data_IF_583985901447
#
_entry.id   IF_583985901447
#
_cell.length_a   1.000
_cell.length_b   1.000
_cell.length_c   1.000
_cell.angle_alpha   90.00
_cell.angle_beta   90.00
_cell.angle_gamma   90.00
#
_symmetry.space_group_name_H-M   'P 1'
#
loop_
_entity.id
_entity.type
_entity.pdbx_description
1 polymer ?
#
# COMPACT_ATOMS: atom_id res chain seq x y z
N UNK A 1 -11.45 20.23 -19.57
CA UNK A 1 -10.59 19.68 -20.35
C UNK A 1 -10.96 17.94 -20.19
N UNK A 2 -11.35 17.30 -20.93
CA UNK A 2 -11.32 15.77 -20.68
C UNK A 2 -9.97 15.35 -21.03
N UNK A 3 -9.57 14.14 -20.28
CA UNK A 3 -8.71 13.59 -20.69
C UNK A 3 -8.75 12.54 -21.98
N UNK A 4 -8.22 13.43 -22.97
CA UNK A 4 -8.25 12.49 -24.69
C UNK A 4 -7.54 11.08 -24.05
N UNK A 5 -8.35 10.15 -24.94
CA UNK A 5 -7.23 8.81 -25.17
C UNK A 5 -7.12 8.11 -23.98
N UNK A 6 -7.49 8.00 -22.87
CA UNK A 6 -6.87 6.62 -22.13
C UNK A 6 -6.65 5.18 -22.42
N UNK A 7 -6.03 5.22 -22.84
CA UNK A 7 -5.27 3.65 -23.17
C UNK A 7 -4.13 3.10 -22.39
N UNK A 8 -4.81 2.49 -21.10
CA UNK A 8 -3.63 1.65 -20.39
C UNK A 8 -3.28 0.40 -20.99
N UNK A 9 -3.66 -0.21 -22.51
CA UNK A 9 -2.59 -1.19 -23.25
C UNK A 9 -1.36 -0.84 -23.92
N UNK A 10 -1.54 1.00 -23.54
CA UNK A 10 -0.33 1.58 -24.55
C UNK A 10 1.13 1.24 -23.45
N UNK A 11 2.08 0.07 -23.78
CA UNK A 11 3.26 -0.42 -23.89
C UNK A 11 4.04 1.31 -23.25
N UNK A 12 4.93 1.58 -21.70
CA UNK A 12 5.64 2.39 -21.80
C UNK A 12 7.16 1.77 -21.38
N UNK A 13 7.77 2.23 -22.13
CA UNK A 13 9.70 1.90 -21.70
C UNK A 13 9.89 2.39 -20.25
N UNK A 14 10.04 1.51 -19.53
CA UNK A 14 10.89 1.80 -18.17
C UNK A 14 12.12 1.32 -17.92
N UNK A 15 12.67 0.77 -18.93
CA UNK A 15 14.24 0.48 -18.72
C UNK A 15 15.20 1.66 -19.00
N UNK A 16 16.28 2.28 -18.37
CA UNK A 16 17.43 3.32 -18.83
C UNK A 16 16.18 4.53 -18.02
N UNK A 17 15.24 4.57 -17.43
CA UNK A 17 14.63 5.48 -16.72
C UNK A 17 15.08 5.43 -15.21
N UNK A 18 16.36 4.66 -14.90
CA UNK A 18 16.13 4.47 -13.04
C UNK A 18 15.06 4.00 -12.37
N UNK A 19 14.84 3.13 -13.05
CA UNK A 19 13.03 2.50 -12.25
C UNK A 19 13.48 1.62 -11.41
N UNK A 20 13.16 1.42 -10.06
CA UNK A 20 13.75 1.13 -9.24
C UNK A 20 12.90 -0.64 -9.16
N UNK A 21 12.12 -0.87 -10.36
CA UNK A 21 11.34 -1.72 -10.61
C UNK A 21 12.08 -3.02 -11.89
N UNK A 22 12.22 -1.76 -12.99
CA UNK A 22 12.89 -2.34 -13.71
C UNK A 22 14.57 -2.37 -13.78
N UNK A 23 15.49 -1.32 -13.31
CA UNK A 23 16.58 -1.12 -13.87
C UNK A 23 17.70 -1.59 -12.88
N UNK A 24 17.31 -2.17 -11.49
CA UNK A 24 17.92 -2.88 -10.44
C UNK A 24 17.95 -4.30 -10.31
N UNK A 25 17.77 -5.23 -11.23
CA UNK A 25 17.59 -6.19 -10.42
C UNK A 25 18.65 -7.15 -10.99
N UNK A 26 19.80 -7.09 -11.67
CA UNK A 26 21.33 -7.40 -11.42
C UNK A 26 21.93 -7.08 -9.52
N UNK A 27 22.03 -6.06 -9.34
CA UNK A 27 21.77 -4.95 -8.18
C UNK A 27 21.36 -6.49 -7.13
N UNK A 28 20.35 -6.87 -7.37
CA UNK A 28 18.88 -7.10 -6.81
C UNK A 28 19.60 -9.05 -6.60
N UNK A 29 20.30 -9.58 -7.17
CA UNK A 29 20.38 -11.05 -7.33
C UNK A 29 19.54 -11.70 -8.33
N UNK A 30 18.99 -11.18 -9.25
CA UNK A 30 18.34 -11.46 -10.81
C UNK A 30 18.58 -11.32 -11.74
N UNK A 31 18.27 -11.91 -12.57
CA UNK A 31 18.57 -11.99 -13.99
C UNK A 31 18.29 -10.20 -14.55
N UNK A 32 19.32 -9.51 -15.25
CA UNK A 32 18.80 -8.32 -15.54
C UNK A 32 17.44 -7.89 -16.46
N UNK A 33 17.00 -9.47 -17.12
CA UNK A 33 15.56 -9.28 -18.12
C UNK A 33 14.74 -9.65 -17.58
N UNK A 34 14.51 -10.39 -16.31
CA UNK A 34 13.66 -10.44 -15.56
C UNK A 34 12.01 -9.84 -15.25
N UNK A 35 11.31 -10.12 -16.29
CA UNK A 35 9.89 -9.46 -15.80
C UNK A 35 9.42 -9.36 -14.50
N UNK A 36 9.66 -7.52 -14.29
CA UNK A 36 8.92 -7.34 -12.46
C UNK A 36 7.84 -7.40 -12.83
N UNK A 37 7.10 -7.99 -11.29
CA UNK A 37 5.62 -7.26 -11.21
C UNK A 37 5.21 -7.64 -9.67
N UNK A 38 6.84 -6.79 -8.72
CA UNK A 38 7.04 -7.02 -7.63
C UNK A 38 6.57 -5.90 -6.62
N UNK A 39 7.16 -4.55 -7.64
CA UNK A 39 6.96 -3.28 -6.71
C UNK A 39 5.71 -2.77 -7.25
N UNK A 40 5.14 -2.61 -6.00
CA UNK A 40 3.44 -1.76 -5.89
C UNK A 40 3.63 0.00 -6.28
N UNK A 41 4.25 -0.25 -7.64
CA UNK A 41 3.78 0.79 -8.73
C UNK A 41 3.20 0.74 -9.55
N UNK A 42 2.57 1.44 -10.87
CA UNK A 42 1.96 1.11 -12.05
C UNK A 42 2.86 1.34 -13.28
N UNK A 43 2.56 0.61 -14.11
CA UNK A 43 2.99 0.46 -15.39
C UNK A 43 2.22 1.25 -16.40
N UNK A 44 1.78 2.82 -16.12
CA UNK A 44 0.76 3.63 -16.64
C UNK A 44 1.18 5.01 -16.74
N UNK A 45 1.17 5.89 -17.32
CA UNK A 45 1.67 7.17 -17.13
C UNK A 45 0.15 7.99 -16.40
N UNK A 46 0.80 8.37 -15.56
CA UNK A 46 -0.36 8.98 -14.76
C UNK A 46 -0.91 10.05 -15.40
N UNK A 47 -2.13 10.47 -14.89
CA UNK A 47 -2.83 11.69 -15.61
C UNK A 47 -2.53 13.06 -16.18
N UNK A 48 -2.58 13.05 -17.47
CA UNK A 48 -2.41 14.66 -18.02
C UNK A 48 -2.17 15.76 -17.39
N UNK A 49 -3.12 16.00 -16.61
CA UNK A 49 -3.29 16.86 -15.60
C UNK A 49 -2.15 17.27 -14.74
N UNK A 50 -1.70 16.06 -14.02
CA UNK A 50 0.09 15.85 -13.33
C UNK A 50 0.79 15.90 -14.43
N UNK A 51 0.90 15.51 -15.32
CA UNK A 51 1.95 16.15 -16.54
C UNK A 51 2.26 17.35 -16.99
N UNK A 52 0.96 17.94 -17.01
CA UNK A 52 0.95 19.40 -17.75
C UNK A 52 1.50 20.21 -15.96
N UNK A 53 1.04 20.08 -14.96
CA UNK A 53 1.45 20.60 -13.77
C UNK A 53 2.90 20.55 -13.86
N UNK A 54 3.27 19.58 -13.82
CA UNK A 54 5.12 19.14 -13.95
C UNK A 54 6.07 19.90 -14.42
N UNK A 55 5.55 19.74 -16.10
CA UNK A 55 5.87 20.57 -16.99
C UNK A 55 5.95 21.95 -16.82
N UNK A 56 4.93 22.34 -16.60
CA UNK A 56 4.29 24.23 -16.20
C UNK A 56 5.72 23.98 -14.88
N UNK A 57 5.96 23.65 -14.17
CA UNK A 57 6.85 24.08 -12.88
C UNK A 57 8.59 23.80 -13.15
N UNK A 58 8.76 22.71 -14.52
CA UNK A 58 9.86 22.98 -15.23
C UNK A 58 10.25 24.28 -15.55
N UNK A 59 9.03 24.64 -16.62
CA UNK A 59 9.33 25.70 -17.69
C UNK A 59 9.54 27.17 -16.80
N UNK A 60 8.84 27.11 -15.47
CA UNK A 60 8.74 27.97 -14.71
C UNK A 60 10.40 28.02 -14.74
N UNK A 61 11.59 27.02 -14.22
CA UNK A 61 12.75 26.55 -13.93
C UNK A 61 13.03 27.20 -12.24
N UNK A 62 12.41 27.24 -11.62
CA UNK A 62 13.18 28.10 -10.14
C UNK A 62 12.59 27.15 -9.14
N UNK A 63 13.78 26.55 -8.38
CA UNK A 63 13.20 25.07 -7.53
C UNK A 63 13.85 25.68 -5.91
N UNK A 64 13.05 26.55 -5.63
CA UNK A 64 13.31 27.54 -4.32
C UNK A 64 12.86 26.13 -3.40
N UNK A 65 12.30 27.36 -2.12
CA UNK A 65 11.57 26.88 -1.13
C UNK A 65 10.39 27.03 -1.43
N UNK A 66 9.35 25.78 -1.18
CA UNK A 66 8.07 25.81 -1.94
C UNK A 66 7.14 25.65 -0.38
N UNK A 67 6.01 26.17 -0.30
CA UNK A 67 5.21 26.11 1.04
C UNK A 67 3.89 25.36 0.39
N UNK A 68 3.30 24.59 1.07
CA UNK A 68 1.37 24.74 0.50
C UNK A 68 0.90 25.41 0.99
N UNK A 69 0.25 25.80 -0.07
CA UNK A 69 -0.78 27.06 0.38
C UNK A 69 -2.49 26.76 0.57
N UNK A 70 -3.40 26.90 0.58
CA UNK A 70 -4.93 27.05 0.81
C UNK A 70 -5.32 26.19 -0.70
N UNK A 71 -4.73 25.83 -2.10
CA UNK A 71 -5.62 25.15 -3.15
C UNK A 71 -4.41 23.99 -2.26
N UNK A 72 -3.65 23.32 -2.24
CA UNK A 72 -3.07 22.53 -1.35
C UNK A 72 -3.91 21.15 -0.48
N UNK A 73 -4.64 22.47 0.71
CA UNK A 73 -5.62 21.72 1.43
C UNK A 73 -6.58 21.82 0.89
N UNK A 74 -7.61 22.43 0.53
CA UNK A 74 -8.01 22.14 -0.67
C UNK A 74 -8.29 20.88 -1.54
N UNK A 75 -7.41 21.35 -2.18
CA UNK A 75 -7.46 19.70 -2.93
C UNK A 75 -7.47 17.97 -2.15
N UNK A 76 -6.72 18.35 -1.07
CA UNK A 76 -6.37 17.03 -0.49
C UNK A 76 -8.26 16.83 0.59
N UNK A 77 -8.74 17.76 1.45
CA UNK A 77 -10.01 17.85 1.96
C UNK A 77 -10.87 17.30 1.19
N UNK A 78 -11.12 18.39 -0.38
CA UNK A 78 -12.43 17.86 -1.05
C UNK A 78 -12.10 16.30 -1.57
N UNK A 79 -10.74 15.46 -2.27
CA UNK A 79 -10.62 14.39 -2.23
C UNK A 79 -11.31 13.60 -1.15
N UNK A 80 -10.63 13.90 0.34
CA UNK A 80 -11.21 12.80 1.05
C UNK A 80 -12.68 13.38 1.09
N UNK A 81 -13.47 14.02 1.03
CA UNK A 81 -15.06 14.36 1.42
C UNK A 81 -15.35 13.68 -0.08
N UNK A 82 -15.10 13.75 -1.00
CA UNK A 82 -15.79 13.18 -2.25
C UNK A 82 -15.69 11.85 -2.60
N UNK A 83 -14.53 10.92 -2.02
CA UNK A 83 -14.08 9.72 -1.84
C UNK A 83 -14.58 8.76 -0.80
N UNK A 84 -14.56 9.68 0.00
CA UNK A 84 -14.71 9.08 1.76
C UNK A 84 -15.66 9.30 2.23
N UNK A 85 -16.03 10.33 1.97
CA UNK A 85 -16.90 11.16 2.90
C UNK A 85 -16.56 11.52 3.93
N UNK A 86 -14.85 11.54 4.54
CA UNK A 86 -14.25 12.47 5.65
C UNK A 86 -13.93 13.61 5.22
N UNK A 87 -14.72 14.94 6.05
CA UNK A 87 -14.28 15.69 6.42
C UNK A 87 -13.42 16.31 6.74
N UNK A 88 -12.15 16.55 6.69
CA UNK A 88 -10.92 17.30 7.51
C UNK A 88 -10.86 18.07 7.65
N UNK A 89 -10.24 19.17 8.54
CA UNK A 89 -9.41 20.32 8.72
C UNK A 89 -8.14 20.37 8.24
N UNK A 90 -7.52 21.43 7.66
CA UNK A 90 -6.53 21.40 7.31
C UNK A 90 -5.35 21.48 8.44
N UNK A 91 -5.76 22.23 9.74
CA UNK A 91 -4.75 22.24 10.79
C UNK A 91 -4.21 20.48 11.35
N UNK A 92 -4.92 19.60 10.66
CA UNK A 92 -4.72 18.28 10.96
C UNK A 92 -3.96 17.37 10.34
N UNK A 93 -3.61 18.37 8.94
CA UNK A 93 -2.61 17.91 8.34
C UNK A 93 -1.21 18.03 8.31
N UNK A 94 -0.15 17.03 8.69
CA UNK A 94 1.39 17.22 8.80
C UNK A 94 1.64 16.45 7.49
N UNK A 95 2.66 17.34 6.59
CA UNK A 95 3.40 16.59 5.05
C UNK A 95 4.32 15.31 5.76
N UNK A 96 4.94 14.43 5.18
CA UNK A 96 6.08 13.61 5.20
C UNK A 96 6.12 13.36 3.68
N UNK A 97 7.68 12.67 3.64
CA UNK A 97 7.95 12.35 2.03
C UNK A 97 7.52 11.63 2.04
N UNK A 98 6.63 10.70 2.68
CA UNK A 98 6.19 8.79 2.67
C UNK A 98 5.46 8.77 3.70
N UNK A 99 5.09 7.47 3.67
CA UNK A 99 4.12 7.05 4.74
C UNK A 99 5.16 6.15 5.31
N UNK A 100 6.35 5.11 4.80
CA UNK A 100 7.11 4.65 5.85
C UNK A 100 7.89 5.51 6.27
N UNK A 101 8.46 6.93 6.12
CA UNK A 101 8.67 7.93 6.91
C UNK A 101 8.13 7.96 8.26
N UNK A 102 6.45 8.42 8.07
CA UNK A 102 5.69 8.75 8.97
C UNK A 102 5.52 7.84 9.59
N UNK A 103 5.06 6.50 9.33
CA UNK A 103 5.11 5.44 10.43
C UNK A 103 5.99 5.27 11.51
N UNK A 104 7.72 5.60 11.26
CA UNK A 104 8.61 5.38 11.76
C UNK A 104 8.59 6.87 12.75
N UNK A 105 7.97 7.92 12.25
CA UNK A 105 7.99 9.22 13.07
C UNK A 105 6.74 8.78 14.12
N UNK A 106 5.87 8.11 13.59
CA UNK A 106 4.93 7.59 14.68
C UNK A 106 5.23 6.91 15.60
N UNK A 107 6.19 5.60 15.56
CA UNK A 107 7.07 4.81 16.25
C UNK A 107 7.71 5.42 17.29
N UNK A 108 8.27 6.77 16.83
CA UNK A 108 9.13 7.52 17.93
C UNK A 108 8.50 8.47 18.60
N UNK A 109 7.14 8.83 18.06
CA UNK A 109 6.31 9.40 18.72
C UNK A 109 5.66 9.32 20.37
N UNK A 110 5.33 8.19 19.46
CA UNK A 110 3.93 7.14 20.96
C UNK A 110 4.63 5.95 21.38
N UNK A 111 5.79 5.67 21.20
CA UNK A 111 6.34 4.51 22.30
C UNK A 111 8.11 5.11 22.41
N UNK A 112 8.67 3.73 23.49
CA UNK A 112 9.42 3.84 23.81
C UNK A 112 10.60 2.62 23.24
N UNK A 113 11.86 3.02 23.43
CA UNK A 113 12.61 1.60 22.96
C UNK A 113 12.52 0.54 23.91
N UNK A 114 12.59 -0.24 23.36
CA UNK A 114 11.66 -1.69 23.89
C UNK A 114 9.86 -1.87 24.24
N UNK A 115 9.28 -1.12 23.96
CA UNK A 115 8.16 -1.11 23.86
C UNK A 115 7.63 -2.12 22.54
N UNK A 116 6.33 -2.35 23.04
CA UNK A 116 5.52 -3.30 21.98
C UNK A 116 4.63 -2.73 20.88
N UNK A 117 5.24 -3.18 19.42
CA UNK A 117 3.64 -2.51 18.41
C UNK A 117 3.05 -3.64 17.63
N UNK A 118 1.43 -3.36 17.88
CA UNK A 118 0.84 -4.47 17.20
C UNK A 118 1.02 -4.55 15.59
N UNK A 119 0.85 -5.38 14.96
CA UNK A 119 0.63 -5.52 13.52
C UNK A 119 -0.02 -6.63 13.42
N UNK A 120 -0.92 -7.06 11.67
CA UNK A 120 -1.69 -8.04 11.64
C UNK A 120 -0.90 -8.45 10.61
N UNK A 121 -0.16 -9.65 10.90
CA UNK A 121 0.82 -10.38 9.73
C UNK A 121 -0.47 -11.83 9.34
N UNK A 122 -0.54 -11.96 7.77
CA UNK A 122 1.00 -11.33 6.89
C UNK A 122 0.57 -9.88 6.45
N UNK A 123 1.61 -8.91 6.72
CA UNK A 123 0.98 -7.71 6.61
C UNK A 123 2.80 -6.52 5.40
N UNK A 124 2.33 -5.71 4.88
CA UNK A 124 3.15 -5.06 4.72
C UNK A 124 4.41 -5.10 5.48
N UNK A 125 5.77 -5.62 4.68
CA UNK A 125 7.18 -5.85 5.24
C UNK A 125 7.66 -4.62 6.47
N UNK A 126 7.81 -3.23 5.37
CA UNK A 126 8.47 -2.38 6.22
C UNK A 126 7.69 -1.76 7.50
N UNK A 127 6.38 -2.39 8.06
CA UNK A 127 5.95 -2.09 8.88
C UNK A 127 6.65 -2.97 10.43
N UNK A 128 7.05 -4.43 9.83
CA UNK A 128 8.42 -5.20 10.73
C UNK A 128 9.75 -4.07 11.38
N UNK A 129 9.67 -3.62 9.43
CA UNK A 129 11.02 -2.95 9.14
C UNK A 129 11.60 -1.78 10.16
N UNK A 130 10.65 -0.67 9.80
CA UNK A 130 10.41 0.43 11.20
C UNK A 130 10.22 0.11 12.60
N UNK A 131 9.29 -0.83 13.38
CA UNK A 131 9.33 -0.84 14.72
C UNK A 131 10.70 -1.69 15.09
N UNK A 132 11.45 -2.15 14.64
CA UNK A 132 12.46 -2.76 14.87
C UNK A 132 14.02 -2.41 14.46
N UNK A 133 13.75 -1.31 13.68
CA UNK A 133 14.88 -0.40 13.51
C UNK A 133 14.83 0.73 14.18
N UNK A 134 13.68 0.73 14.78
CA UNK A 134 13.88 1.87 15.69
C UNK A 134 13.77 0.92 17.17
N UNK A 135 14.38 0.15 17.88
CA UNK A 135 14.48 -0.65 19.15
C UNK A 135 13.08 -1.20 19.35
N UNK A 136 12.29 -0.79 18.61
CA UNK A 136 10.93 -1.51 19.05
C UNK A 136 10.80 -3.39 18.56
N UNK A 137 9.73 -3.54 19.92
CA UNK A 137 8.98 -5.25 19.59
C UNK A 137 8.39 -4.97 18.65
N UNK A 138 8.08 -6.49 17.98
CA UNK A 138 7.07 -6.77 17.59
C UNK A 138 5.91 -8.05 18.23
N UNK A 139 4.42 -7.18 18.28
CA UNK A 139 3.48 -8.27 18.45
C UNK A 139 2.84 -7.97 17.42
N UNK A 140 2.27 -9.75 17.28
CA UNK A 140 1.71 -10.32 16.00
C UNK A 140 0.69 -10.84 16.44
N UNK A 141 -0.42 -10.17 15.41
CA UNK A 141 -1.52 -10.74 15.66
C UNK A 141 -1.80 -11.31 14.10
N UNK A 142 -1.78 -13.01 14.25
CA UNK A 142 -1.96 -13.19 12.72
C UNK A 142 -3.21 -13.57 11.90
N UNK A 143 -3.56 -13.21 11.31
CA UNK A 143 -5.07 -13.33 10.59
C UNK A 143 -4.68 -14.27 10.06
N UNK A 144 -6.50 -14.87 10.23
CA UNK A 144 -7.09 -16.35 10.05
C UNK A 144 -7.23 -16.31 8.89
N UNK A 145 -6.39 -17.45 7.96
CA UNK A 145 -7.00 -18.00 6.68
C UNK A 145 -8.54 -19.02 6.57
N UNK A 146 -9.42 -18.44 6.01
CA UNK A 146 -10.59 -19.38 6.03
C UNK A 146 -10.18 -20.04 5.08
N UNK A 147 -11.49 -21.23 4.77
CA UNK A 147 -11.22 -22.53 4.07
C UNK A 147 -11.37 -22.08 2.55
N UNK A 148 -12.22 -20.43 2.35
CA UNK A 148 -12.55 -19.84 1.39
C UNK A 148 -11.46 -19.31 0.74
N UNK A 149 -10.28 -19.12 1.12
CA UNK A 149 -8.78 -18.36 1.02
C UNK A 149 -8.69 -16.77 1.37
N UNK A 150 -10.09 -16.23 1.59
CA UNK A 150 -10.60 -15.39 2.61
C UNK A 150 -9.59 -15.10 3.58
N UNK A 151 -9.45 -13.89 4.54
CA UNK A 151 -8.72 -13.53 5.60
C UNK A 151 -9.98 -12.66 7.13
N UNK A 152 -9.32 -13.29 7.89
CA UNK A 152 -10.20 -12.40 9.19
C UNK A 152 -9.58 -12.41 10.26
N UNK A 153 -9.52 -11.15 11.16
CA UNK A 153 -9.21 -11.26 12.09
C UNK A 153 -9.35 -11.94 13.30
N UNK A 154 -8.45 -12.71 13.94
CA UNK A 154 -8.59 -12.73 15.10
C UNK A 154 -8.63 -11.91 16.35
N UNK A 155 -9.66 -11.76 16.86
CA UNK A 155 -10.11 -10.16 18.19
C UNK A 155 -9.43 -10.77 19.18
N UNK A 156 -9.70 -11.96 19.55
CA UNK A 156 -9.21 -12.44 20.95
C UNK A 156 -7.59 -12.47 21.37
N UNK A 157 -6.69 -13.16 20.29
CA UNK A 157 -5.22 -12.90 19.91
C UNK A 157 -4.75 -11.66 19.67
N UNK A 158 -5.94 -10.69 19.60
CA UNK A 158 -5.24 -9.01 19.51
C UNK A 158 -5.53 -8.69 20.50
N UNK A 159 -6.69 -8.66 21.37
CA UNK A 159 -6.83 -8.17 22.50
C UNK A 159 -5.85 -8.48 23.64
N UNK A 160 -5.65 -9.64 23.65
CA UNK A 160 -4.39 -10.62 24.42
C UNK A 160 -3.10 -9.90 24.51
N UNK A 161 -2.81 -10.08 22.70
CA UNK A 161 -1.79 -9.55 22.25
C UNK A 161 -1.35 -8.19 23.05
N UNK A 162 -2.15 -7.07 23.18
CA UNK A 162 -2.69 -5.72 23.71
C UNK A 162 -2.24 -6.01 25.17
N UNK A 163 -2.97 -7.12 25.40
CA UNK A 163 -3.06 -6.70 27.31
C UNK A 163 -1.33 -8.04 28.32
N UNK A 164 -1.29 -8.69 27.44
CA UNK A 164 0.01 -9.63 27.89
C UNK A 164 1.22 -8.94 27.30
N UNK A 165 1.54 -7.84 26.23
CA UNK A 165 2.50 -7.09 26.03
C UNK A 165 2.79 -6.06 26.47
N UNK A 166 1.24 -5.52 27.06
CA UNK A 166 1.53 -4.29 27.45
C UNK A 166 1.63 -2.95 25.80
N UNK A 167 1.28 -3.34 24.66
CA UNK A 167 0.92 -2.60 23.49
C UNK A 167 0.62 -1.10 23.38
N UNK A 168 1.26 -0.52 23.09
CA UNK A 168 1.31 1.34 23.08
C UNK A 168 1.02 1.54 21.61
N UNK A 169 1.05 0.61 20.50
CA UNK A 169 0.98 1.63 19.04
C UNK A 169 0.48 0.16 18.63
N UNK A 170 -0.91 0.38 17.96
CA UNK A 170 -1.03 -0.52 16.66
C UNK A 170 -0.74 0.10 15.36
N UNK A 171 -0.17 -0.89 14.60
CA UNK A 171 0.19 -0.11 12.79
C UNK A 171 -0.94 -1.15 11.62
N UNK A 172 -1.96 -0.10 11.65
CA UNK A 172 -3.00 -0.67 10.79
C UNK A 172 -2.95 -0.30 9.26
N UNK A 173 -3.27 -1.64 8.72
CA UNK A 173 -3.24 -1.78 6.70
C UNK A 173 -4.63 -1.81 6.54
N UNK A 174 -5.37 -0.44 5.81
CA UNK A 174 -6.59 -0.62 5.26
C UNK A 174 -6.55 -0.01 4.35
N UNK A 175 -7.06 -0.71 3.32
CA UNK A 175 -6.79 -1.75 2.58
C UNK A 175 -6.18 -2.63 3.02
N UNK A 176 -6.11 -3.85 3.40
CA UNK A 176 -4.50 -4.62 3.95
C UNK A 176 -3.93 -5.41 3.15
N UNK A 177 -2.35 -5.18 2.79
CA UNK A 177 -1.47 -6.01 1.61
C UNK A 177 -0.76 -6.55 2.59
N UNK A 178 -0.19 -7.70 2.18
CA UNK A 178 -0.87 -8.50 0.87
C UNK A 178 -2.26 -9.18 0.51
N UNK A 179 -3.08 -9.45 1.51
CA UNK A 179 -3.95 -10.20 1.46
C UNK A 179 -5.21 -9.48 0.98
N UNK A 180 -5.33 -8.49 0.54
CA UNK A 180 -6.11 -7.73 -0.41
C UNK A 180 -7.57 -7.89 0.20
N UNK A 181 -7.40 -8.21 1.40
CA UNK A 181 -9.22 -7.21 2.30
C UNK A 181 -9.19 -5.99 2.36
N UNK A 182 -10.58 -5.65 2.45
CA UNK A 182 -11.67 -4.26 2.55
C UNK A 182 -12.21 -4.87 4.22
N UNK A 183 -11.45 -4.27 5.33
CA UNK A 183 -12.24 -4.41 6.69
C UNK A 183 -13.74 -3.81 6.29
N UNK A 184 -14.08 -4.38 7.26
CA UNK A 184 -15.82 -4.08 7.08
C UNK A 184 -16.19 -2.64 8.23
N UNK A 185 -17.46 -2.65 8.47
CA UNK A 185 -16.87 -1.59 9.41
C UNK A 185 -17.23 -2.11 10.87
N UNK A 186 -17.90 -3.25 11.00
CA UNK A 186 -17.80 -3.83 12.29
C UNK A 186 -16.58 -4.04 12.69
N UNK A 187 -15.88 -5.10 12.02
CA UNK A 187 -13.89 -5.50 11.77
C UNK A 187 -13.45 -3.92 12.77
N UNK A 188 -13.76 -2.94 11.59
CA UNK A 188 -12.63 -1.58 11.64
C UNK A 188 -13.30 -0.99 13.50
N UNK A 189 -15.03 -0.98 13.61
CA UNK A 189 -14.97 -0.51 15.25
C UNK A 189 -14.84 -1.44 16.06
N UNK A 190 -14.58 -2.64 15.75
CA UNK A 190 -14.23 -3.52 17.25
C UNK A 190 -12.91 -3.63 17.17
N UNK A 191 -11.76 -3.57 16.49
CA UNK A 191 -10.57 -2.54 16.14
C UNK A 191 -10.31 -1.46 16.96
N UNK A 192 -11.43 -0.47 17.17
CA UNK A 192 -10.83 0.88 17.39
C UNK A 192 -11.48 0.55 18.52
N UNK A 193 -12.62 -0.03 18.98
CA UNK A 193 -13.01 -0.20 20.33
C UNK A 193 -12.05 -0.97 21.70
N UNK A 194 -11.41 -1.84 21.01
CA UNK A 194 -10.55 -2.64 22.13
C UNK A 194 -9.09 -1.17 22.11
N UNK A 195 -8.57 -0.76 21.21
CA UNK A 195 -7.28 -0.11 21.31
C UNK A 195 -7.73 1.29 22.10
N UNK A 196 -9.51 2.09 21.99
CA UNK A 196 -9.55 2.53 22.86
C UNK A 196 -9.63 2.15 24.30
N UNK A 197 -10.07 1.13 24.35
CA UNK A 197 -10.75 0.61 26.03
C UNK A 197 -8.76 0.31 26.61
N UNK A 198 -7.77 -0.17 25.77
CA UNK A 198 -6.50 -0.25 26.29
C UNK A 198 -5.58 1.27 25.84
N UNK A 199 -6.14 2.07 25.55
CA UNK A 199 -5.26 3.40 25.30
C UNK A 199 -4.15 3.07 24.54
N UNK A 200 -4.07 2.40 23.18
CA UNK A 200 -3.54 1.96 22.03
C UNK A 200 -3.60 2.98 21.21
N UNK A 201 -2.66 3.77 20.53
CA UNK A 201 -2.72 4.46 19.37
C UNK A 201 -2.47 3.81 18.28
N UNK A 202 -3.74 4.43 17.07
CA UNK A 202 -3.49 3.66 16.44
C UNK A 202 -2.79 4.28 14.34
N UNK A 203 -2.45 3.89 13.85
CA UNK A 203 -1.82 4.46 12.95
C UNK A 203 -2.47 3.63 11.86
N UNK A 204 -3.14 4.41 11.15
CA UNK A 204 -4.21 3.83 10.07
C UNK A 204 -3.53 4.32 8.55
N UNK A 205 -2.56 3.18 7.87
CA UNK A 205 -2.15 3.29 6.70
C UNK A 205 -3.33 2.94 5.85
N UNK A 206 -3.77 4.06 5.03
CA UNK A 206 -4.79 4.16 4.49
C UNK A 206 -4.61 4.56 3.04
N UNK A 207 -3.09 4.07 2.42
CA UNK A 207 -2.83 4.78 0.93
C UNK A 207 -3.33 3.93 0.14
N UNK A 208 -3.89 2.58 0.26
CA UNK A 208 -4.68 1.80 -0.80
C UNK A 208 -6.31 2.07 -0.69
N UNK A 209 -6.66 3.44 0.25
CA UNK A 209 -8.24 3.22 0.50
C UNK A 209 -9.01 3.44 -1.13
N UNK A 210 -8.62 4.38 -2.38
CA UNK A 210 -8.72 4.32 -3.55
C UNK A 210 -9.00 3.23 -4.17
N UNK A 211 -8.72 1.81 -3.70
CA UNK A 211 -8.31 0.10 -4.51
C UNK A 211 -9.42 -0.17 -3.91
N UNK A 212 -10.54 0.11 -3.79
CA UNK A 212 -11.85 -0.87 -3.20
C UNK A 212 -12.15 -1.16 -4.41
N UNK A 213 -12.67 -2.59 -4.90
CA UNK A 213 -13.52 -3.29 -5.42
C UNK A 213 -14.62 -3.71 -5.26
N UNK A 214 -14.36 -4.38 -4.09
CA UNK A 214 -15.49 -4.84 -2.98
C UNK A 214 -15.90 -4.50 -1.76
N UNK A 215 -17.17 -4.23 -1.35
CA UNK A 215 -17.42 -3.81 0.07
C UNK A 215 -17.31 -1.68 -0.29
N UNK A 216 -16.79 -1.17 1.02
CA UNK A 216 -16.65 0.23 1.10
C UNK A 216 -15.27 0.27 2.20
N UNK A 217 -14.68 1.27 1.72
CA UNK A 217 -13.13 1.31 3.08
C UNK A 217 -14.34 2.30 3.91
N UNK A 218 -13.51 2.08 4.93
CA UNK A 218 -13.81 2.37 6.05
C UNK A 218 -12.75 3.48 6.88
N UNK A 219 -13.18 4.67 6.77
CA UNK A 219 -12.05 5.98 7.38
C UNK A 219 -12.31 5.67 8.95
N UNK A 220 -11.04 4.88 9.42
CA UNK A 220 -11.29 3.82 11.07
C UNK A 220 -11.70 5.49 11.64
N UNK A 221 -10.65 6.78 11.67
CA UNK A 221 -11.08 7.91 12.61
C UNK A 221 -12.10 9.00 12.67
N UNK A 222 -13.45 8.34 11.45
CA UNK A 222 -14.15 8.93 11.24
C UNK A 222 -15.45 7.96 11.58
N UNK A 223 -15.59 6.73 12.05
CA UNK A 223 -15.69 5.71 12.63
C UNK A 223 -16.98 6.32 13.78
N UNK A 224 -16.25 6.47 15.00
CA UNK A 224 -16.39 7.26 15.88
C UNK A 224 -15.92 8.78 16.53
N UNK A 225 -16.75 9.73 17.59
CA UNK A 225 -15.92 10.82 17.67
C UNK A 225 -14.48 10.79 18.68
N UNK A 226 -14.38 9.07 19.16
CA UNK A 226 -13.72 8.78 20.73
C UNK A 226 -12.15 8.15 19.98
N UNK A 227 -12.34 7.68 18.22
CA UNK A 227 -11.28 7.77 17.88
C UNK A 227 -10.11 8.54 17.17
N UNK A 228 -10.84 9.61 17.37
CA UNK A 228 -9.91 11.27 17.17
C UNK A 228 -9.33 11.19 18.32
N UNK A 229 -9.02 10.71 19.13
CA UNK A 229 -8.47 10.99 20.23
C UNK A 229 -7.26 9.94 20.28
N UNK A 230 -7.02 8.93 19.45
CA UNK A 230 -6.22 7.79 19.21
C UNK A 230 -5.90 7.64 18.33
N UNK A 231 -5.95 7.99 17.15
CA UNK A 231 -6.45 8.03 15.94
C UNK A 231 -5.02 8.87 14.68
N UNK A 232 -4.12 8.13 14.23
CA UNK A 232 -2.88 8.43 12.86
C UNK A 232 -3.53 8.22 11.16
N UNK A 233 -4.18 9.06 10.78
CA UNK A 233 -4.40 8.58 9.52
C UNK A 233 -3.14 8.82 8.62
N UNK A 234 -2.95 7.76 7.68
CA UNK A 234 -1.97 8.28 6.59
C UNK A 234 -2.43 7.75 5.47
N UNK A 235 -2.06 8.98 4.50
CA UNK A 235 -2.59 8.74 2.93
C UNK A 235 -1.60 9.74 2.06
N UNK A 236 -1.83 9.66 0.59
CA UNK A 236 -1.22 9.52 -0.21
C UNK A 236 -1.31 9.45 -1.55
N UNK A 237 -1.48 10.76 -2.39
CA UNK A 237 -1.40 10.23 -3.95
C UNK A 237 -0.60 9.04 -4.70
N UNK A 238 0.43 8.86 -3.68
CA UNK A 238 1.28 7.71 -4.60
C UNK A 238 0.86 6.56 -5.02
N UNK A 239 0.21 5.67 -4.63
CA UNK A 239 -0.56 5.02 -5.09
C UNK A 239 -2.16 4.88 -5.96
N UNK A 240 -2.85 6.06 -5.83
CA UNK A 240 -3.71 6.28 -6.35
C UNK A 240 -3.19 6.58 -8.13
N UNK A 241 -2.09 7.71 -8.24
CA UNK A 241 -2.01 8.73 -9.31
C UNK A 241 -1.01 8.01 -10.20
N UNK A 242 -0.02 7.17 -9.12
CA UNK A 242 1.10 6.74 -9.79
C UNK A 242 2.44 7.63 -9.40
N UNK A 243 2.15 8.27 -8.16
CA UNK A 243 3.67 9.64 -7.73
C UNK A 243 4.13 9.08 -6.40
N UNK A 244 4.18 7.99 -6.59
CA UNK A 244 5.16 7.14 -5.97
C UNK A 244 6.93 8.13 -5.39
N UNK A 245 7.22 8.17 -6.36
CA UNK A 245 8.40 8.58 -6.60
C UNK A 245 8.90 9.96 -6.74
N UNK A 246 7.27 11.13 -6.24
CA UNK A 246 7.38 12.44 -5.92
C UNK A 246 7.20 12.55 -4.16
N UNK A 247 7.35 11.09 -3.67
CA UNK A 247 7.64 11.59 -1.95
C UNK A 247 6.39 12.60 -1.37
N UNK A 248 5.42 12.10 -1.56
CA UNK A 248 4.12 13.44 -0.80
C UNK A 248 3.09 12.55 -0.30
N UNK A 249 2.89 12.66 1.12
CA UNK A 249 2.22 11.57 1.75
C UNK A 249 1.46 12.77 3.13
N UNK A 250 0.12 12.62 3.17
CA UNK A 250 -0.76 13.38 4.37
C UNK A 250 -1.22 12.60 5.45
N UNK A 251 -0.41 13.08 6.88
CA UNK A 251 -0.36 12.75 7.87
C UNK A 251 -1.76 13.26 8.53
N UNK A 252 -3.05 12.47 8.52
CA UNK A 252 -4.04 13.24 9.76
C UNK A 252 -4.33 12.43 10.77
N UNK A 253 -4.32 14.07 11.78
CA UNK A 253 -4.29 13.80 13.04
C UNK A 253 -5.02 14.96 13.80
N UNK A 254 -6.43 14.78 13.89
CA UNK A 254 -7.53 15.52 14.81
C UNK A 254 -6.70 15.23 16.02
N UNK A 255 -6.39 15.27 16.79
CA UNK A 255 -6.02 15.32 18.32
C UNK A 255 -4.87 16.38 17.93
N UNK A 256 -4.98 17.82 18.61
CA UNK A 256 -3.36 18.45 19.10
C UNK A 256 -2.27 17.67 19.58
N UNK A 257 -2.72 16.97 20.55
CA UNK A 257 -1.12 16.77 21.87
C UNK A 257 -1.05 15.64 20.61
N UNK A 258 -1.55 14.46 20.13
CA UNK A 258 -0.66 13.78 18.97
C UNK A 258 -0.26 14.52 18.30
N UNK A 259 -0.79 15.30 17.36
CA UNK A 259 -0.30 16.14 16.26
C UNK A 259 1.19 16.54 16.65
N UNK A 260 0.84 17.19 17.64
CA UNK A 260 2.56 18.03 18.26
C UNK A 260 3.68 17.01 18.44
N UNK A 261 2.78 15.56 19.29
CA UNK A 261 4.52 15.10 19.26
C UNK A 261 4.88 14.67 17.82
N UNK A 262 3.84 14.18 17.07
CA UNK A 262 4.42 13.33 15.47
C UNK A 262 5.21 14.97 14.91
N UNK A 263 4.43 16.01 14.68
CA UNK A 263 5.74 16.69 14.23
C UNK A 263 6.80 17.01 15.10
N UNK A 264 7.24 17.59 16.12
CA UNK A 264 8.25 16.94 17.41
C UNK A 264 8.89 16.30 16.13
N UNK A 265 8.90 15.11 15.84
CA UNK A 265 9.42 13.83 15.60
C UNK A 265 10.13 14.38 14.13
N UNK A 266 9.15 14.20 13.67
CA UNK A 266 9.41 14.74 11.64
C UNK A 266 10.50 16.24 11.74
N UNK A 267 10.26 16.76 12.71
CA UNK A 267 10.96 18.44 12.84
C UNK A 267 12.34 17.38 13.03
N UNK A 268 12.38 17.18 14.77
CA UNK A 268 13.78 16.37 14.71
C UNK A 268 14.64 15.47 13.98
N UNK A 269 13.86 14.76 13.20
CA UNK A 269 14.51 13.93 11.66
C UNK A 269 15.10 14.98 10.89
N UNK A 270 15.14 16.14 11.05
CA UNK A 270 15.79 17.61 10.06
C UNK A 270 14.77 17.75 8.84
N UNK A 271 13.42 17.00 9.06
CA UNK A 271 12.77 17.37 7.97
C UNK A 271 11.68 18.50 8.03
N UNK A 272 11.53 19.07 6.78
CA UNK A 272 10.88 20.83 7.38
C UNK A 272 9.26 20.94 6.11
N UNK A 273 10.26 20.21 4.44
CA UNK A 273 9.36 20.61 3.52
C UNK A 273 9.18 19.19 2.36
N UNK A 274 8.12 19.72 1.82
CA UNK A 274 7.98 18.34 0.78
C UNK A 274 8.47 19.15 0.07
N UNK A 275 8.59 18.27 -1.28
CA UNK A 275 9.41 18.56 -2.63
C UNK A 275 8.56 19.05 -3.61
N UNK A 276 8.82 20.27 -4.24
CA UNK A 276 7.56 21.01 -4.92
C UNK A 276 7.03 20.50 -6.10
N UNK A 277 8.04 19.20 -6.76
CA UNK A 277 6.89 18.76 -7.76
C UNK A 277 5.74 17.58 -7.20
N UNK A 278 5.99 17.29 -5.48
CA UNK A 278 5.01 16.73 -4.62
C UNK A 278 3.60 17.38 -4.86
N UNK A 279 3.75 18.83 -4.59
CA UNK A 279 2.55 19.82 -3.99
C UNK A 279 1.98 19.77 -4.99
N UNK A 280 2.52 20.32 -6.41
CA UNK A 280 1.83 20.70 -7.71
C UNK A 280 1.26 19.25 -8.30
N UNK A 281 1.65 18.17 -7.94
CA UNK A 281 1.18 16.75 -8.83
C UNK A 281 0.10 16.58 -7.95
N UNK A 282 0.53 16.34 -6.49
CA UNK A 282 -0.99 16.48 -5.96
C UNK A 282 -2.12 17.63 -5.91
N UNK A 283 -2.22 18.70 -5.89
CA UNK A 283 -2.98 19.37 -6.38
C UNK A 283 -3.55 18.97 -7.97
N UNK A 284 -3.34 19.02 -8.86
CA UNK A 284 -3.67 18.42 -10.16
C UNK A 284 -4.33 17.28 -9.87
N UNK A 285 -3.83 15.84 -9.32
CA UNK A 285 -4.25 14.75 -9.18
C UNK A 285 -5.50 14.82 -8.80
N UNK A 286 -5.53 15.47 -7.51
CA UNK A 286 -6.72 15.78 -6.99
C UNK A 286 -7.80 16.55 -7.00
N UNK A 287 -7.84 17.37 -7.49
CA UNK A 287 -8.51 18.39 -8.10
C UNK A 287 -8.90 18.24 -9.81
N UNK A 288 -8.08 17.07 -10.33
CA UNK A 288 -8.41 17.11 -12.02
C UNK A 288 -8.27 15.36 -12.75
N UNK A 289 -7.49 14.95 -11.65
CA UNK A 289 -7.45 13.30 -11.98
C UNK A 289 -8.97 12.57 -12.07
N UNK A 290 -9.90 12.97 -11.58
CA UNK A 290 -11.14 11.88 -11.23
C UNK A 290 -11.53 10.53 -12.65
N UNK A 291 -11.43 11.47 -13.97
CA UNK A 291 -11.53 10.86 -14.77
C UNK A 291 -10.76 10.03 -14.89
N UNK A 292 -9.36 9.99 -14.83
CA UNK A 292 -8.12 9.18 -14.82
C UNK A 292 -8.28 8.05 -13.96
N UNK A 293 -8.34 8.65 -12.94
CA UNK A 293 -8.56 7.57 -11.96
C UNK A 293 -9.03 6.48 -11.83
N UNK A 294 -10.84 6.89 -12.46
CA UNK A 294 -12.19 5.31 -12.69
C UNK A 294 -11.43 4.80 -13.90
N UNK A 295 -10.87 5.47 -14.69
CA UNK A 295 -10.49 4.53 -16.00
C UNK A 295 -9.45 3.86 -15.86
N UNK A 296 -8.49 3.96 -15.09
CA UNK A 296 -7.67 3.25 -14.51
C UNK A 296 -8.50 2.28 -13.54
N UNK A 297 -8.72 2.12 -12.62
CA UNK A 297 -9.22 1.15 -11.67
C UNK A 297 -10.08 0.45 -12.43
N UNK A 298 -11.15 0.68 -13.53
CA UNK A 298 -11.85 -0.26 -14.02
C UNK A 298 -10.69 -0.99 -14.67
N UNK A 299 -9.96 -0.59 -15.64
CA UNK A 299 -8.44 -1.39 -16.10
C UNK A 299 -8.23 -2.63 -15.09
N UNK A 300 -7.66 -1.69 -14.15
CA UNK A 300 -7.07 -2.74 -12.94
C UNK A 300 -7.95 -3.79 -12.36
N UNK A 301 -9.20 -3.50 -12.65
CA UNK A 301 -10.17 -4.45 -12.07
C UNK A 301 -10.50 -5.27 -12.69
N UNK A 302 -10.39 -5.12 -13.94
CA UNK A 302 -10.49 -6.38 -15.29
C UNK A 302 -9.62 -7.04 -15.24
N UNK A 303 -7.91 -6.81 -14.92
CA UNK A 303 -6.92 -7.63 -14.66
C UNK A 303 -7.11 -8.68 -13.70
N UNK A 304 -7.60 -8.14 -12.48
CA UNK A 304 -7.88 -9.06 -11.66
C UNK A 304 -8.49 -10.36 -12.19
N UNK A 305 -10.16 -9.34 -12.84
CA UNK A 305 -10.97 -10.42 -13.02
C UNK A 305 -10.35 -11.02 -13.91
N UNK A 306 -9.58 -11.17 -14.78
CA UNK A 306 -8.64 -11.82 -15.82
C UNK A 306 -7.68 -12.96 -15.31
N UNK A 307 -6.93 -12.40 -14.05
CA UNK A 307 -5.96 -13.19 -13.14
C UNK A 307 -6.74 -14.63 -12.45
N UNK A 308 -7.73 -13.80 -11.81
CA UNK A 308 -8.74 -15.30 -11.04
C UNK A 308 -9.03 -16.35 -12.42
N UNK A 309 -9.53 -15.92 -13.11
CA UNK A 309 -10.48 -16.74 -14.15
C UNK A 309 -9.14 -17.54 -14.93
N UNK A 310 -8.05 -16.65 -15.36
CA UNK A 310 -6.99 -17.69 -15.95
C UNK A 310 -6.31 -18.41 -15.27
N UNK A 311 -6.11 -18.34 -14.09
CA UNK A 311 -5.38 -19.13 -13.06
C UNK A 311 -6.62 -20.48 -12.21
N UNK A 312 -7.69 -20.18 -12.64
CA UNK A 312 -9.12 -21.41 -12.08
C UNK A 312 -8.35 -22.16 -13.08
N UNK A 313 -8.28 -21.28 -14.83
CA UNK A 313 -8.80 -22.64 -16.27
C UNK A 313 -7.02 -23.66 -16.32
N UNK A 314 -5.80 -22.18 -15.73
CA UNK A 314 -4.95 -23.18 -16.02
C UNK A 314 -3.56 -23.70 -15.04
N UNK A 315 -3.94 -23.32 -13.87
CA UNK A 315 -3.66 -23.66 -12.70
C UNK A 315 -4.37 -23.89 -11.62
N UNK A 316 -5.36 -24.74 -10.95
CA UNK A 316 -6.21 -24.62 -9.91
C UNK A 316 -5.74 -25.28 -8.89
N UNK A 317 -4.77 -25.80 -8.76
CA UNK A 317 -4.08 -26.24 -7.65
C UNK A 317 -3.98 -24.88 -7.25
N UNK A 318 -2.67 -23.77 -7.82
CA UNK A 318 -2.80 -22.51 -6.99
C UNK A 318 -4.23 -21.87 -6.82
N UNK A 319 -3.98 -21.16 -5.10
CA UNK A 319 -5.66 -20.68 -5.43
C UNK A 319 -5.05 -19.22 -4.91
N UNK A 320 -5.88 -18.36 -5.67
CA UNK A 320 -6.11 -16.83 -5.28
C UNK A 320 -6.98 -16.61 -4.57
N UNK A 321 -6.08 -15.62 -3.12
CA UNK A 321 -6.94 -14.87 -2.55
C UNK A 321 -7.72 -14.37 -3.16
N UNK A 322 -9.49 -14.03 -2.52
CA UNK A 322 -10.56 -12.67 -3.19
C UNK A 322 -9.87 -11.35 -2.93
N UNK A 323 -9.53 -10.63 -4.14
CA UNK A 323 -8.96 -9.33 -4.11
C UNK A 323 -10.15 -8.48 -4.14
N UNK A 324 -10.67 -8.02 -2.91
CA UNK A 324 -11.82 -7.20 -2.56
C UNK A 324 -11.01 -5.73 -2.34
N UNK A 325 -9.72 -5.73 -2.56
CA UNK A 325 -8.99 -4.37 -3.14
C UNK A 325 -7.54 -3.96 -3.19
N UNK A 326 -6.66 -3.18 -3.27
CA UNK A 326 -5.35 -3.09 -3.83
C UNK A 326 -5.35 -3.70 -5.03
N UNK A 327 -4.13 -3.05 -5.81
CA UNK A 327 -4.04 -4.08 -7.17
C UNK A 327 -2.53 -5.08 -6.81
N UNK A 328 -2.27 -5.71 -5.75
CA UNK A 328 -1.82 -6.20 -5.27
C UNK A 328 -2.45 -7.50 -5.76
N UNK A 329 -2.66 -8.74 -5.67
CA UNK A 329 -3.22 -9.90 -5.61
C UNK A 329 -2.08 -11.28 -4.95
N UNK A 330 -2.93 -12.04 -4.26
CA UNK A 330 -2.06 -13.09 -3.37
C UNK A 330 -2.33 -13.73 -3.97
N UNK A 331 -1.45 -15.21 -4.00
CA UNK A 331 -1.67 -16.58 -4.70
C UNK A 331 -0.69 -17.68 -3.67
N UNK A 332 -1.19 -18.82 -3.70
CA UNK A 332 -1.43 -19.76 -2.58
C UNK A 332 -0.88 -20.85 -3.32
N UNK A 333 0.57 -20.97 -3.39
CA UNK A 333 1.25 -21.89 -3.57
C UNK A 333 1.70 -22.98 -3.00
N UNK A 334 1.08 -22.83 -1.51
CA UNK A 334 1.49 -24.14 -0.48
C UNK A 334 0.88 -25.60 -2.15
N UNK A 335 -0.19 -25.87 -2.31
CA UNK A 335 -0.49 -27.37 -3.26
C UNK A 335 0.74 -27.87 -3.71
N UNK A 336 2.14 -27.06 -4.23
CA UNK A 336 2.80 -27.36 -5.01
C UNK A 336 3.90 -28.12 -4.35
N UNK A 337 3.61 -27.77 -3.05
CA UNK A 337 4.93 -28.58 -1.94
C UNK A 337 6.19 -28.42 -1.60
N UNK A 338 6.01 -27.31 -2.44
CA UNK A 338 7.76 -26.39 -2.17
C UNK A 338 7.82 -25.51 -1.00
N UNK A 339 9.36 -25.85 -1.38
CA UNK A 339 9.91 -24.53 0.33
C UNK A 339 9.81 -23.15 -0.08
N UNK A 340 10.10 -22.34 0.45
CA UNK A 340 9.90 -20.62 -0.23
C UNK A 340 11.59 -20.67 -0.90
N UNK A 341 12.70 -21.32 -0.45
CA UNK A 341 13.44 -21.32 -1.69
C UNK A 341 13.09 -22.31 -2.93
N UNK A 342 12.72 -22.95 -2.74
CA UNK A 342 12.27 -23.58 -4.55
C UNK A 342 11.12 -22.87 -4.94
N UNK A 343 10.12 -22.22 -4.57
CA UNK A 343 8.96 -21.32 -5.23
C UNK A 343 9.78 -20.15 -5.80
N UNK A 344 10.57 -19.43 -4.99
CA UNK A 344 11.78 -18.56 -5.87
C UNK A 344 12.73 -18.69 -6.97
N UNK A 345 13.42 -20.14 -6.67
CA UNK A 345 13.95 -20.79 -7.90
C UNK A 345 12.89 -20.61 -9.43
N UNK A 346 12.02 -21.43 -8.78
CA UNK A 346 10.57 -21.67 -10.06
C UNK A 346 10.47 -20.25 -10.66
N UNK A 347 9.69 -19.53 -9.80
CA UNK A 347 9.36 -18.02 -9.70
C UNK A 347 10.17 -17.22 -10.68
N UNK A 348 11.36 -17.01 -9.93
CA UNK A 348 12.59 -15.84 -10.35
C UNK A 348 13.50 -16.72 -11.47
N UNK A 349 13.40 -17.90 -11.47
CA UNK A 349 14.75 -18.02 -12.60
C UNK A 349 14.13 -19.58 -13.69
N UNK A 350 13.00 -20.19 -13.28
CA UNK A 350 12.61 -21.05 -14.36
C UNK A 350 11.33 -20.26 -14.91
N UNK A 351 10.65 -19.41 -14.49
CA UNK A 351 9.69 -18.64 -14.73
C UNK A 351 10.05 -17.25 -15.71
N UNK A 352 11.40 -17.12 -15.15
CA UNK A 352 11.77 -15.49 -15.33
C UNK A 352 10.66 -14.59 -14.37
N UNK A 353 9.88 -14.45 -14.00
CA UNK A 353 9.16 -13.68 -13.39
C UNK A 353 9.52 -13.04 -11.61
N UNK A 354 9.70 -11.70 -11.77
CA UNK A 354 9.75 -11.17 -10.48
C UNK A 354 8.43 -10.69 -9.55
N UNK A 355 8.50 -11.36 -8.40
CA UNK A 355 7.08 -11.39 -7.48
C UNK A 355 7.97 -10.91 -6.18
N UNK A 356 6.59 -10.69 -5.34
CA UNK A 356 6.84 -10.08 -3.97
C UNK A 356 6.48 -12.08 -3.24
N UNK A 357 7.95 -12.66 -2.76
CA UNK A 357 7.76 -13.72 -2.10
C UNK A 357 6.69 -13.94 -0.63
N UNK A 358 5.76 -14.62 -0.15
CA UNK A 358 5.37 -14.46 0.97
C UNK A 358 5.73 -14.05 2.48
N UNK A 359 6.56 -14.86 2.23
CA UNK A 359 7.74 -15.23 3.71
C UNK A 359 8.23 -13.84 4.13
N UNK A 360 8.26 -12.80 3.42
CA UNK A 360 9.11 -10.92 3.30
C UNK A 360 7.55 -10.34 4.37
N UNK A 361 6.61 -10.85 4.57
CA UNK A 361 5.09 -10.64 5.00
C UNK A 361 4.75 -10.78 6.16
N UNK A 362 5.85 -11.93 6.42
CA UNK A 362 5.54 -12.44 7.96
C UNK A 362 5.58 -14.06 7.75
N UNK A 363 6.21 -14.53 8.92
CA UNK A 363 6.29 -16.43 8.95
C UNK A 363 4.29 -16.67 8.12
N UNK A 364 3.64 -16.63 8.35
CA UNK A 364 1.94 -17.16 7.80
C UNK A 364 1.90 -16.88 5.95
N UNK A 365 2.98 -15.75 5.45
CA UNK A 365 3.05 -15.75 3.87
C UNK A 365 3.71 -16.49 3.38
N UNK A 366 4.63 -17.69 4.03
CA UNK A 366 4.94 -18.90 3.51
C UNK A 366 4.47 -19.96 2.62
N UNK A 367 4.89 -19.64 1.41
CA UNK A 367 4.67 -20.93 0.36
C UNK A 367 3.78 -19.66 -0.57
N UNK A 368 3.49 -18.87 -0.44
CA UNK A 368 2.41 -17.86 -1.05
C UNK A 368 3.92 -16.67 -2.07
N UNK A 369 3.30 -15.59 -3.04
CA UNK A 369 3.54 -15.06 -4.16
C UNK A 369 2.30 -14.32 -4.43
N UNK A 370 2.82 -12.54 -3.99
CA UNK A 370 2.14 -11.36 -4.02
C UNK A 370 2.39 -11.09 -5.72
N UNK A 371 2.05 -10.58 -6.55
CA UNK A 371 1.60 -10.22 -7.57
C UNK A 371 1.18 -8.70 -7.74
N UNK A 372 1.64 -8.05 -8.79
CA UNK A 372 1.41 -6.56 -8.72
C UNK A 372 0.52 -6.62 -10.55
N UNK A 373 -0.58 -6.42 -10.46
CA UNK A 373 -1.31 -6.24 -11.79
C UNK A 373 -1.75 -5.10 -12.13
N UNK A 374 -1.52 -4.22 -11.51
CA UNK A 374 -1.46 -2.39 -12.47
C UNK A 374 -0.33 -2.49 -13.25
N UNK A 375 -0.32 -3.11 -14.68
CA UNK A 375 0.24 -3.35 -15.59
C UNK A 375 -0.86 -3.95 -16.82
N UNK A 376 -0.12 -3.43 -18.38
CA UNK A 376 -0.86 -3.61 -19.30
C UNK A 376 -1.39 -4.99 -19.68
N UNK A 377 -2.29 -5.55 -19.79
CA UNK A 377 -2.89 -7.04 -19.87
C UNK A 377 -1.59 -7.85 -20.70
N UNK A 378 -1.19 -7.35 -21.72
CA UNK A 378 0.22 -8.39 -22.35
C UNK A 378 0.88 -8.70 -21.26
N UNK A 379 1.54 -7.73 -20.64
CA UNK A 379 2.67 -7.78 -19.81
C UNK A 379 2.05 -9.47 -18.38
N UNK A 380 0.71 -8.59 -18.30
CA UNK A 380 0.41 -9.75 -17.35
C UNK A 380 0.30 -11.15 -17.65
N UNK A 381 -0.36 -11.53 -18.76
CA UNK A 381 -0.59 -12.65 -19.94
C UNK A 381 0.72 -13.17 -20.03
N UNK A 382 2.01 -12.57 -20.47
CA UNK A 382 2.95 -13.04 -20.45
C UNK A 382 4.13 -13.75 -19.23
N UNK A 383 3.47 -12.70 -18.04
CA UNK A 383 3.73 -13.52 -16.76
C UNK A 383 2.84 -14.55 -16.49
N UNK A 384 1.87 -15.15 -16.54
CA UNK A 384 1.35 -15.71 -16.10
C UNK A 384 1.39 -16.99 -16.98
N UNK A 385 1.69 -17.19 -18.43
CA UNK A 385 2.43 -18.22 -19.50
C UNK A 385 3.67 -18.70 -19.04
N UNK A 386 4.77 -17.84 -18.45
CA UNK A 386 5.78 -17.91 -18.27
C UNK A 386 5.73 -18.76 -17.01
N UNK A 387 4.43 -18.83 -15.86
CA UNK A 387 4.90 -19.24 -14.48
C UNK A 387 4.02 -20.58 -14.95
N UNK A 388 3.01 -20.44 -15.70
CA UNK A 388 2.45 -21.74 -15.95
C UNK A 388 3.23 -22.84 -16.75
N UNK A 389 3.82 -22.31 -17.31
CA UNK A 389 5.44 -23.35 -18.46
C UNK A 389 6.25 -23.92 -17.12
N UNK A 390 6.62 -22.64 -16.11
CA UNK A 390 7.75 -23.67 -15.08
C UNK A 390 7.09 -24.11 -14.11
N UNK A 391 5.64 -24.04 -14.15
CA UNK A 391 5.10 -24.87 -13.10
C UNK A 391 4.83 -26.53 -13.67
N UNK A 392 4.41 -26.15 -14.87
CA UNK A 392 4.25 -27.55 -15.65
C UNK A 392 5.67 -28.23 -15.83
N UNK A 393 6.29 -27.59 -16.28
CA UNK A 393 7.66 -28.22 -16.28
C UNK A 393 8.24 -28.57 -15.29
N UNK A 394 8.21 -28.28 -14.29
CA UNK A 394 9.29 -28.39 -12.75
C UNK A 394 8.80 -29.15 -11.99
N UNK A 395 7.52 -28.88 -11.26
CA UNK A 395 6.55 -29.57 -10.48
C UNK A 395 5.74 -30.84 -10.56
N UNK A 396 6.14 -31.45 -10.77
CA UNK A 396 5.65 -33.44 -11.26
C UNK A 396 4.70 -33.62 -9.57
N UNK A 397 3.30 -33.58 -10.35
CA UNK A 397 2.32 -34.19 -9.04
C UNK A 397 1.95 -35.56 -8.87
#
# INVERSE_FOLDING_TARGET
MSEKNLNFDQPVERRETHSLKYDFAEERGRKKDILPLWVADMDFKTSSFVQEALIRQAEHGIYGYTESDQEYYDAVSSWMERRHGWKIDKEWITKTPGIVFALAMAVKAYTEPGDYILIQDPVYYPFREVIESNDRKVAANILIRKEDGSYAIDFEDFERQIVEKGVKLFLFCSPHNPVSRVWTREEVERLGDICLKHQVIIVSDEIHADFVFEGKHQVLVDLKEEYKDITVTCTSPGKTFNLAGLQISNIIIPNASLRKEFQHQVTAAGYSQVGAPGIFALIAAYTQGEEWYQAMKQYVKSNIDFLHTWMAEHLPQIKVTKTEGTYLVWMDFRALGLSDKELKELIEDKAEVWLDGGAIFGEPGSGFERINVACQRATLVEALDRIEKAVKENVHG
#
